data_IF_663704307062
#
_entry.id   IF_663704307062
#
_cell.length_a   1.000
_cell.length_b   1.000
_cell.length_c   1.000
_cell.angle_alpha   90.00
_cell.angle_beta   90.00
_cell.angle_gamma   90.00
#
_symmetry.space_group_name_H-M   'P 1'
#
loop_
_entity.id
_entity.type
_entity.pdbx_description
1 polymer ?
#
# COMPACT_ATOMS: atom_id res chain seq x y z
N UNK A 1 -17.84 30.85 -2.50
CA UNK A 1 -17.13 29.98 -3.36
C UNK A 1 -16.04 29.30 -2.33
N UNK A 2 -16.47 28.05 -2.51
CA UNK A 2 -16.53 26.65 -1.52
C UNK A 2 -14.71 26.74 -1.92
N UNK A 3 -13.92 26.52 -0.46
CA UNK A 3 -12.68 26.28 -0.63
C UNK A 3 -11.97 24.96 -1.31
N UNK A 4 -12.51 24.02 -2.04
CA UNK A 4 -12.75 23.18 -3.06
C UNK A 4 -12.24 24.00 -4.25
N UNK A 5 -12.70 25.21 -4.63
CA UNK A 5 -12.58 25.95 -6.48
C UNK A 5 -11.12 26.67 -6.10
N UNK A 6 -9.71 26.28 -5.15
CA UNK A 6 -8.96 27.12 -4.73
C UNK A 6 -7.83 25.84 -4.99
N UNK A 7 -8.57 24.83 -5.54
CA UNK A 7 -7.29 23.48 -5.30
C UNK A 7 -7.49 22.80 -6.69
N UNK A 8 -6.15 23.23 -7.62
CA UNK A 8 -6.29 22.55 -8.46
C UNK A 8 -6.05 21.05 -8.64
N UNK A 9 -7.57 20.74 -9.36
CA UNK A 9 -7.32 19.14 -9.18
C UNK A 9 -6.63 18.25 -9.88
N UNK A 10 -5.54 19.06 -10.95
CA UNK A 10 -4.63 18.36 -11.35
C UNK A 10 -3.27 18.04 -10.35
N UNK A 11 -3.38 19.20 -9.53
CA UNK A 11 -1.94 18.74 -7.98
C UNK A 11 -2.72 17.88 -7.40
N UNK A 12 -3.96 17.97 -6.90
CA UNK A 12 -4.61 16.63 -5.69
C UNK A 12 -4.77 15.42 -6.68
N UNK A 13 -4.81 15.16 -7.97
CA UNK A 13 -4.73 14.46 -8.74
C UNK A 13 -3.27 13.42 -7.96
N UNK A 14 -2.08 14.28 -8.23
CA UNK A 14 -0.98 13.69 -8.60
C UNK A 14 -0.58 13.56 -7.08
N UNK A 15 -1.09 14.36 -6.20
CA UNK A 15 -0.44 14.19 -4.51
C UNK A 15 -1.36 12.76 -4.73
N UNK A 16 -2.31 12.35 -4.67
CA UNK A 16 -3.36 11.04 -4.57
C UNK A 16 -2.56 10.07 -4.81
N UNK A 17 -2.36 10.48 -6.43
CA UNK A 17 -1.48 8.91 -7.26
C UNK A 17 -0.41 9.04 -6.64
N UNK A 18 0.72 9.71 -6.13
CA UNK A 18 2.00 9.36 -5.20
C UNK A 18 1.95 8.83 -3.86
N UNK A 19 0.33 9.05 -3.36
CA UNK A 19 0.29 8.21 -1.80
C UNK A 19 0.04 6.79 -2.34
N UNK A 20 -0.69 6.96 -3.29
CA UNK A 20 -1.03 5.48 -3.80
C UNK A 20 -0.04 4.53 -4.14
N UNK A 21 0.78 4.93 -5.21
CA UNK A 21 2.06 4.63 -5.41
C UNK A 21 2.86 4.07 -3.98
N UNK A 22 3.27 5.04 -3.11
CA UNK A 22 3.91 4.22 -1.99
C UNK A 22 3.24 3.70 -0.77
N UNK A 23 2.07 3.35 -1.36
CA UNK A 23 1.03 2.38 -0.41
C UNK A 23 1.33 1.25 -1.16
N UNK A 24 1.28 1.49 -2.42
CA UNK A 24 1.32 0.07 -3.36
C UNK A 24 2.88 -0.64 -3.20
N UNK A 25 3.84 0.38 -3.17
CA UNK A 25 5.19 0.06 -2.73
C UNK A 25 5.55 -0.27 -1.26
N UNK A 26 4.74 -0.21 -0.59
CA UNK A 26 4.93 -0.62 0.70
C UNK A 26 4.16 -1.85 1.12
N UNK A 27 3.25 -2.04 0.29
CA UNK A 27 2.13 -3.64 0.04
C UNK A 27 3.21 -4.90 -0.62
N UNK A 28 4.00 -4.29 -1.75
CA UNK A 28 4.72 -4.78 -1.98
C UNK A 28 6.24 -5.29 -2.17
N UNK A 29 6.63 -4.35 -0.95
CA UNK A 29 8.07 -4.66 -0.22
C UNK A 29 7.39 -5.34 1.37
N UNK A 30 6.11 -5.96 1.98
CA UNK A 30 6.24 -6.72 2.76
C UNK A 30 6.58 -8.11 3.01
N UNK A 31 7.59 -7.62 3.59
CA UNK A 31 8.81 -8.81 4.07
C UNK A 31 7.46 -9.94 3.86
N UNK A 32 7.63 -11.29 2.95
CA UNK A 32 6.87 -12.78 2.95
C UNK A 32 7.90 -13.63 3.81
N UNK A 33 7.54 -13.81 4.90
CA UNK A 33 8.48 -15.06 5.30
C UNK A 33 8.90 -16.11 4.42
N UNK A 34 10.39 -16.60 4.72
CA UNK A 34 11.12 -17.55 4.06
C UNK A 34 11.77 -17.21 2.62
N UNK A 35 11.53 -15.88 2.38
CA UNK A 35 11.87 -15.27 1.18
C UNK A 35 13.57 -14.57 1.27
N UNK A 36 13.71 -14.67 2.80
CA UNK A 36 15.51 -14.05 2.67
C UNK A 36 16.18 -15.83 2.89
N UNK A 37 17.24 -15.95 2.25
CA UNK A 37 18.34 -16.63 2.28
C UNK A 37 19.31 -17.12 2.88
N UNK A 38 20.32 -17.16 3.96
CA UNK A 38 21.00 -17.18 4.61
C UNK A 38 22.37 -17.33 3.63
N UNK A 39 23.62 -16.72 3.64
CA UNK A 39 24.81 -16.99 3.22
C UNK A 39 25.22 -18.01 2.72
N UNK A 40 24.73 -19.16 3.09
CA UNK A 40 24.41 -20.44 2.95
C UNK A 40 23.53 -21.01 2.05
N UNK A 41 22.73 -19.85 1.30
CA UNK A 41 21.32 -20.60 0.26
C UNK A 41 20.26 -21.07 0.95
N UNK A 42 20.42 -21.39 2.50
CA UNK A 42 19.29 -21.86 3.15
C UNK A 42 18.29 -21.14 3.86
N UNK A 43 16.89 -21.17 3.69
CA UNK A 43 16.07 -20.71 3.99
C UNK A 43 15.86 -19.66 5.32
N UNK A 44 16.34 -18.39 5.22
CA UNK A 44 16.49 -17.89 6.56
C UNK A 44 14.95 -18.26 7.31
N UNK A 45 14.42 -18.42 8.65
CA UNK A 45 13.44 -18.21 9.80
C UNK A 45 13.54 -16.54 9.26
N UNK A 46 12.74 -15.44 9.35
CA UNK A 46 12.76 -14.39 9.21
C UNK A 46 12.20 -14.17 10.32
N UNK A 47 12.72 -13.38 11.30
CA UNK A 47 12.43 -12.83 12.74
C UNK A 47 11.31 -12.41 13.33
N UNK A 48 10.97 -13.43 14.06
CA UNK A 48 9.50 -13.30 14.45
C UNK A 48 9.05 -12.01 14.47
N UNK A 49 7.90 -11.48 13.60
CA UNK A 49 6.98 -10.17 14.22
C UNK A 49 5.27 -10.96 13.67
N UNK A 50 5.46 -12.58 14.38
CA UNK A 50 4.65 -13.40 13.98
C UNK A 50 4.81 -14.87 14.55
N UNK A 51 5.52 -14.90 15.14
CA UNK A 51 5.40 -16.67 16.08
C UNK A 51 4.96 -16.56 17.10
N UNK A 52 3.21 -17.41 17.11
CA UNK A 52 2.62 -17.12 18.36
C UNK A 52 3.23 -17.71 19.58
N UNK A 53 2.92 -17.49 20.92
CA UNK A 53 3.47 -18.02 21.83
C UNK A 53 3.87 -19.89 22.31
N UNK A 54 2.97 -20.94 20.60
CA UNK A 54 3.45 -21.70 20.70
C UNK A 54 4.03 -22.15 19.28
N UNK A 55 4.60 -21.50 18.41
CA UNK A 55 5.67 -21.65 17.52
C UNK A 55 5.29 -22.02 16.22
N UNK A 56 3.53 -21.38 15.92
CA UNK A 56 3.12 -21.51 14.68
C UNK A 56 3.19 -20.27 13.85
N UNK A 57 2.88 -20.44 12.79
CA UNK A 57 3.27 -19.48 11.30
C UNK A 57 2.03 -18.79 11.37
N UNK A 58 1.85 -17.74 11.19
CA UNK A 58 0.99 -16.95 10.87
C UNK A 58 0.50 -16.21 9.42
N UNK A 59 0.89 -16.87 8.64
CA UNK A 59 0.47 -16.62 7.50
C UNK A 59 -0.26 -15.11 7.00
N UNK A 60 -1.13 -15.30 7.81
CA UNK A 60 -2.43 -14.87 7.78
C UNK A 60 -2.21 -13.54 8.58
N UNK A 61 -1.27 -12.59 9.24
CA UNK A 61 -0.52 -11.96 9.53
C UNK A 61 0.26 -10.88 8.04
N UNK A 62 0.49 -11.50 7.08
CA UNK A 62 1.27 -11.14 6.13
C UNK A 62 0.44 -10.82 5.39
N UNK A 63 -0.52 -11.73 4.73
CA UNK A 63 -1.57 -11.16 3.89
C UNK A 63 -2.57 -10.17 4.41
N UNK A 64 -2.81 -9.71 6.01
CA UNK A 64 -3.43 -8.94 6.42
C UNK A 64 -3.03 -7.73 6.21
N UNK A 65 -1.52 -7.75 6.38
CA UNK A 65 -0.63 -6.47 6.10
C UNK A 65 -0.36 -5.94 4.76
N UNK A 66 -0.21 -6.97 4.13
CA UNK A 66 -0.69 -6.28 2.13
C UNK A 66 -1.84 -6.26 2.15
N UNK A 67 -3.00 -6.61 2.43
CA UNK A 67 -4.34 -6.01 1.88
C UNK A 67 -4.43 -4.86 2.15
N UNK A 68 -4.16 -4.32 3.83
CA UNK A 68 -4.24 -3.21 4.41
C UNK A 68 -3.65 -2.29 3.56
N UNK A 69 -2.39 -2.46 3.06
CA UNK A 69 -1.62 -1.66 2.49
C UNK A 69 -2.33 -1.75 0.96
N UNK A 70 -3.26 -2.34 0.31
CA UNK A 70 -3.31 -2.42 -1.26
C UNK A 70 -4.95 -1.98 -0.88
N UNK A 71 -5.67 -2.28 0.44
CA UNK A 71 -6.68 -1.10 0.77
C UNK A 71 -6.57 0.65 0.52
N UNK A 72 -5.24 0.57 1.21
CA UNK A 72 -4.62 2.55 1.29
C UNK A 72 -4.68 2.68 -0.04
N UNK A 73 -3.94 1.84 -1.17
CA UNK A 73 -3.38 2.26 -2.12
C UNK A 73 -4.49 2.82 -3.45
N UNK A 74 -5.39 1.30 -3.11
CA UNK A 74 -6.97 1.59 -4.03
C UNK A 74 -7.52 2.64 -4.04
N UNK A 75 -7.69 3.49 -2.31
CA UNK A 75 -8.37 4.30 -1.71
C UNK A 75 -7.89 5.63 -2.24
N UNK A 76 -6.38 5.53 -2.51
CA UNK A 76 -6.03 6.63 -3.14
C UNK A 76 -5.68 6.91 -4.26
N UNK A 77 -6.02 6.06 -5.21
CA UNK A 77 -6.07 5.91 -6.47
C UNK A 77 -7.28 5.51 -7.52
N UNK A 78 -8.66 5.95 -5.93
CA UNK A 78 -9.87 5.63 -6.69
C UNK A 78 -10.20 7.54 -6.28
N UNK A 79 -9.29 8.56 -5.55
CA UNK A 79 -9.66 9.80 -5.36
C UNK A 79 -8.80 10.44 -6.36
N UNK A 80 -7.43 10.42 -6.57
CA UNK A 80 -6.53 10.26 -7.57
C UNK A 80 -7.22 10.43 -8.94
N UNK A 81 -8.55 9.37 -9.44
CA UNK A 81 -8.97 8.96 -10.68
C UNK A 81 -10.18 10.28 -10.39
N UNK A 82 -11.10 10.44 -9.19
CA UNK A 82 -11.73 11.26 -9.55
C UNK A 82 -11.21 12.50 -9.48
N UNK A 83 -10.63 13.15 -9.01
CA UNK A 83 -9.75 14.45 -9.07
C UNK A 83 -9.69 14.65 -10.88
N UNK A 84 -9.28 13.84 -11.58
CA UNK A 84 -8.79 13.89 -12.78
C UNK A 84 -10.24 13.91 -13.52
N UNK A 85 -10.81 12.86 -13.25
CA UNK A 85 -12.21 12.91 -14.07
C UNK A 85 -13.12 14.34 -13.97
N UNK A 86 -12.95 14.91 -12.23
CA UNK A 86 -13.78 15.88 -12.30
C UNK A 86 -13.15 17.13 -13.66
N UNK A 87 -11.84 16.98 -13.50
CA UNK A 87 -11.08 18.01 -14.70
C UNK A 87 -11.64 17.77 -15.92
N UNK A 88 -11.60 16.42 -16.33
CA UNK A 88 -11.64 15.93 -17.93
C UNK A 88 -12.95 16.59 -18.42
N UNK A 89 -14.08 16.12 -17.45
CA UNK A 89 -15.64 16.48 -17.36
C UNK A 89 -16.43 17.49 -16.41
N UNK A 90 -15.78 18.53 -16.68
CA UNK A 90 -16.54 19.66 -15.85
C UNK A 90 -17.72 20.02 -16.29
N UNK A 91 -19.10 19.79 -15.52
CA UNK A 91 -20.35 19.65 -15.53
C UNK A 91 -20.39 21.35 -16.31
#
# INVERSE_FOLDING_TARGET
>A
MSMLAYLDPTKLSCAFAFFSAIAWTRSATVRVPYSLRDSNGELMQAPSTGIDKKGRFNLQDTTYKQAYWNRLAAGFGAVAAMCQAIKEFPL
#
